data_IF_377845148285
#
_entry.id   IF_377845148285
#
_cell.length_a   1.000
_cell.length_b   1.000
_cell.length_c   1.000
_cell.angle_alpha   90.00
_cell.angle_beta   90.00
_cell.angle_gamma   90.00
#
_symmetry.space_group_name_H-M   'P 1'
#
loop_
_entity.id
_entity.type
_entity.pdbx_description
1 polymer ?
#
# COMPACT_ATOMS: atom_id res chain seq x y z
N UNK A 1 11.53 -26.12 8.24
CA UNK A 1 10.17 -26.28 7.38
C UNK A 1 10.27 -27.29 5.71
N UNK A 2 10.81 -26.31 4.85
CA UNK A 2 10.65 -27.49 3.50
C UNK A 2 11.29 -28.41 3.48
N UNK A 3 12.25 -29.24 4.27
CA UNK A 3 12.50 -30.23 4.32
C UNK A 3 11.53 -31.78 5.17
N UNK A 4 10.08 -30.90 5.60
CA UNK A 4 9.12 -31.57 6.56
C UNK A 4 7.91 -31.50 5.92
N UNK A 5 8.07 -30.91 4.76
CA UNK A 5 6.52 -30.50 4.07
C UNK A 5 5.61 -30.17 4.70
N UNK A 6 5.83 -28.77 5.88
CA UNK A 6 5.26 -28.33 6.50
C UNK A 6 4.58 -26.86 6.15
N UNK A 7 3.87 -27.26 4.82
CA UNK A 7 3.58 -26.46 4.29
C UNK A 7 1.92 -26.74 3.41
N UNK A 8 0.86 -26.16 3.18
CA UNK A 8 0.28 -26.52 1.72
C UNK A 8 -0.08 -25.46 1.12
N UNK A 9 0.21 -24.88 0.61
CA UNK A 9 0.20 -23.38 0.00
C UNK A 9 -0.41 -23.26 -1.58
N UNK A 10 -0.66 -25.01 -2.24
CA UNK A 10 -1.62 -24.51 -3.44
C UNK A 10 -2.84 -24.60 -3.07
N UNK A 11 -3.51 -23.87 -4.24
CA UNK A 11 -5.10 -23.48 -4.29
C UNK A 11 -5.58 -24.89 -4.50
N UNK A 12 -6.77 -25.30 -4.41
CA UNK A 12 -7.64 -26.70 -4.83
C UNK A 12 -8.91 -26.69 -4.46
N UNK A 13 -9.49 -26.87 -5.06
CA UNK A 13 -10.66 -27.20 -5.08
C UNK A 13 -11.71 -27.99 -3.84
N UNK A 14 -12.58 -27.04 -3.34
CA UNK A 14 -12.65 -27.09 -1.74
C UNK A 14 -12.09 -26.87 -0.80
N UNK A 15 -10.73 -26.54 -1.13
CA UNK A 15 -9.74 -26.02 0.36
C UNK A 15 -10.51 -24.71 0.39
N UNK A 16 -10.62 -24.71 1.85
CA UNK A 16 -10.20 -23.02 2.92
C UNK A 16 -10.28 -22.05 2.36
N UNK A 17 -10.50 -21.05 1.86
CA UNK A 17 -9.65 -19.68 1.78
C UNK A 17 -9.30 -18.95 3.19
N UNK A 18 -7.97 -18.07 2.38
CA UNK A 18 -7.47 -17.17 3.20
C UNK A 18 -5.85 -18.33 3.34
N UNK A 19 -4.80 -17.54 4.44
CA UNK A 19 -3.98 -17.92 4.77
C UNK A 19 -3.55 -18.15 6.34
N UNK A 20 -3.30 -19.06 7.03
CA UNK A 20 -2.84 -18.89 8.12
C UNK A 20 -1.39 -19.98 8.85
N UNK A 21 -0.72 -19.55 9.68
CA UNK A 21 0.51 -20.27 10.39
C UNK A 21 -0.42 -20.71 11.75
N UNK A 22 0.00 -22.12 12.42
CA UNK A 22 -0.42 -22.55 13.41
C UNK A 22 1.36 -23.24 13.67
N UNK A 23 0.67 -23.53 14.88
CA UNK A 23 2.05 -24.33 15.50
C UNK A 23 1.70 -26.00 16.51
N UNK A 24 2.04 -26.89 15.42
CA UNK A 24 1.87 -28.15 15.69
C UNK A 24 2.19 -28.87 17.08
N UNK A 25 1.81 -28.32 18.46
CA UNK A 25 2.12 -28.95 19.51
C UNK A 25 3.02 -30.11 19.70
N UNK A 26 2.57 -30.88 19.49
CA UNK A 26 2.71 -32.68 19.84
C UNK A 26 4.28 -32.84 18.57
N UNK A 27 4.60 -31.74 17.63
CA UNK A 27 6.17 -32.34 17.05
C UNK A 27 6.34 -30.55 17.28
N UNK A 28 6.22 -29.81 18.04
CA UNK A 28 6.95 -28.62 18.28
C UNK A 28 7.70 -27.74 16.68
N UNK A 29 6.27 -27.79 15.66
CA UNK A 29 6.57 -27.56 14.76
C UNK A 29 5.87 -26.49 14.08
N UNK A 30 5.99 -25.19 13.43
CA UNK A 30 5.13 -24.52 12.72
C UNK A 30 4.88 -25.20 11.26
N UNK A 31 3.37 -25.02 11.18
CA UNK A 31 3.03 -25.11 9.98
C UNK A 31 1.84 -23.97 9.07
N UNK A 32 2.17 -23.62 7.92
CA UNK A 32 1.62 -22.58 6.74
C UNK A 32 1.12 -23.41 6.02
N UNK A 33 -0.30 -22.42 6.29
CA UNK A 33 -1.37 -22.56 4.91
C UNK A 33 -1.62 -21.34 4.44
N UNK A 34 -2.18 -21.58 2.89
CA UNK A 34 -2.35 -20.38 2.71
C UNK A 34 -2.98 -21.38 0.65
N UNK A 35 -3.01 -19.83 -0.05
CA UNK A 35 -3.94 -20.25 -1.24
C UNK A 35 -3.04 -19.82 -2.38
N UNK A 36 -2.26 -20.00 -3.04
CA UNK A 36 -1.08 -19.43 -3.70
C UNK A 36 -1.88 -19.04 -5.25
N UNK A 37 -2.08 -18.31 -5.72
CA UNK A 37 -2.69 -17.74 -7.01
C UNK A 37 -1.85 -17.20 -8.34
N UNK A 38 -0.42 -17.16 -8.16
CA UNK A 38 0.54 -16.15 -8.80
C UNK A 38 1.17 -15.27 -8.90
N UNK A 39 -0.08 -14.61 -8.28
CA UNK A 39 0.54 -12.99 -7.69
C UNK A 39 1.41 -12.96 -6.56
N UNK A 40 1.77 -11.42 -6.39
CA UNK A 40 2.73 -10.88 -5.36
C UNK A 40 2.16 -11.04 -4.17
N UNK A 41 1.19 -11.19 -4.01
CA UNK A 41 0.37 -11.45 -2.78
C UNK A 41 0.59 -13.17 -2.20
N UNK A 42 0.92 -13.70 -3.03
CA UNK A 42 2.01 -15.45 -2.38
C UNK A 42 3.06 -14.61 -1.50
N UNK A 43 3.81 -13.88 -1.77
CA UNK A 43 5.22 -13.58 -1.41
C UNK A 43 4.91 -12.69 -0.34
N UNK A 44 3.49 -11.72 -0.17
CA UNK A 44 3.21 -10.93 1.04
C UNK A 44 2.85 -11.87 1.90
N UNK A 45 2.15 -12.64 1.33
CA UNK A 45 1.15 -14.38 2.77
C UNK A 45 2.58 -14.87 2.89
N UNK A 46 3.37 -15.76 2.39
CA UNK A 46 4.36 -16.53 2.47
C UNK A 46 5.35 -16.00 3.49
N UNK A 47 6.09 -14.49 3.15
CA UNK A 47 6.49 -13.54 4.88
C UNK A 47 6.18 -13.65 5.56
N UNK A 48 4.69 -13.25 6.01
CA UNK A 48 3.80 -12.92 6.55
C UNK A 48 3.54 -14.19 7.09
N UNK A 49 3.13 -15.43 7.44
CA UNK A 49 3.55 -16.32 7.75
C UNK A 49 4.57 -16.88 8.22
N UNK A 50 5.47 -16.58 7.54
CA UNK A 50 6.94 -17.12 7.75
C UNK A 50 7.04 -16.31 9.16
N UNK A 51 7.04 -14.98 9.36
CA UNK A 51 7.34 -14.16 10.55
C UNK A 51 6.25 -14.97 11.92
N UNK A 52 5.26 -15.32 11.99
CA UNK A 52 4.37 -15.90 13.09
C UNK A 52 5.12 -16.96 13.41
N UNK A 53 5.46 -18.07 12.05
CA UNK A 53 6.65 -19.50 12.04
C UNK A 53 7.82 -19.58 12.82
N UNK A 54 8.20 -18.32 12.39
CA UNK A 54 9.36 -18.09 13.10
C UNK A 54 9.77 -17.73 14.68
N UNK A 55 8.27 -16.92 15.10
CA UNK A 55 8.00 -16.30 16.32
C UNK A 55 7.76 -17.68 16.86
N UNK A 56 6.71 -18.32 16.67
CA UNK A 56 6.11 -19.82 17.51
C UNK A 56 7.19 -20.90 17.65
N UNK A 57 8.68 -20.78 16.77
CA UNK A 57 9.46 -21.72 16.90
C UNK A 57 10.45 -21.45 18.01
N UNK A 58 10.91 -19.78 17.77
CA UNK A 58 11.48 -19.74 18.55
C UNK A 58 11.31 -19.37 19.81
N UNK A 59 9.64 -19.23 20.30
CA UNK A 59 9.61 -18.84 21.10
C UNK A 59 8.74 -20.13 22.10
N UNK A 60 8.69 -21.07 21.72
CA UNK A 60 8.64 -22.49 21.83
C UNK A 60 10.16 -23.63 22.65
N UNK A 61 10.58 -22.58 22.16
CA UNK A 61 12.43 -23.09 22.76
C UNK A 61 12.57 -22.69 24.18
N UNK A 62 11.36 -21.26 24.54
CA UNK A 62 12.10 -20.59 25.88
C UNK A 62 11.07 -21.06 26.67
N UNK A 63 9.75 -20.52 26.52
CA UNK A 63 8.29 -20.57 26.90
C UNK A 63 8.06 -22.28 27.02
N UNK A 64 8.43 -22.82 28.30
CA UNK A 64 7.64 -24.22 28.97
C UNK A 64 5.92 -24.32 28.25
N UNK A 65 4.87 -23.35 29.06
CA UNK A 65 3.80 -23.37 28.20
C UNK A 65 3.19 -23.16 27.08
N UNK A 66 3.04 -23.63 26.27
CA UNK A 66 2.50 -23.93 24.91
C UNK A 66 1.24 -22.52 24.53
N UNK A 67 0.27 -22.77 26.00
CA UNK A 67 -0.95 -21.23 25.86
C UNK A 67 0.08 -20.02 25.92
N UNK A 68 1.28 -19.91 26.08
CA UNK A 68 2.40 -18.26 26.19
C UNK A 68 2.93 -18.36 24.87
N UNK A 69 3.20 -19.66 24.43
CA UNK A 69 4.52 -19.09 23.01
C UNK A 69 3.88 -18.56 21.89
N UNK A 70 2.40 -18.20 21.57
CA UNK A 70 2.06 -16.77 21.10
C UNK A 70 1.29 -15.60 21.82
N UNK A 71 1.94 -14.95 21.57
CA UNK A 71 1.25 -13.28 22.03
C UNK A 71 -0.09 -13.05 21.79
N UNK A 72 -0.64 -11.33 22.38
CA UNK A 72 -1.80 -11.23 21.62
C UNK A 72 -1.97 -10.87 20.50
N UNK A 73 -2.92 -10.77 19.88
CA UNK A 73 -3.03 -10.88 18.33
C UNK A 73 -2.06 -9.58 17.71
N UNK A 74 -2.11 -8.92 18.28
CA UNK A 74 -1.00 -7.28 18.24
C UNK A 74 0.04 -7.41 18.38
N UNK A 75 0.94 -8.29 19.28
CA UNK A 75 2.13 -8.44 18.77
C UNK A 75 2.70 -9.54 18.09
N UNK A 76 1.36 -10.27 18.27
CA UNK A 76 1.56 -11.32 17.01
C UNK A 76 1.72 -10.66 15.50
N UNK A 77 1.17 -9.66 15.17
CA UNK A 77 0.75 -9.41 13.75
C UNK A 77 2.16 -8.45 14.04
N UNK A 78 3.01 -8.42 14.70
CA UNK A 78 4.52 -7.45 14.58
C UNK A 78 5.47 -8.06 13.84
N UNK A 79 5.60 -9.44 14.65
CA UNK A 79 6.28 -10.57 14.35
C UNK A 79 5.92 -10.88 12.32
N UNK A 80 4.85 -10.87 12.09
CA UNK A 80 4.29 -11.51 10.67
C UNK A 80 4.87 -9.97 9.78
N UNK A 81 4.39 -8.49 10.34
CA UNK A 81 4.53 -7.56 9.08
C UNK A 81 6.00 -7.15 9.32
N UNK A 82 6.52 -7.58 10.51
CA UNK A 82 8.17 -6.79 10.43
C UNK A 82 9.00 -8.14 9.69
N UNK A 83 8.46 -9.54 9.32
CA UNK A 83 8.79 -10.27 8.46
C UNK A 83 9.08 -10.01 7.14
N UNK A 84 8.00 -9.60 7.02
CA UNK A 84 7.35 -9.22 5.22
C UNK A 84 8.77 -7.68 4.83
N UNK A 85 9.04 -6.93 5.63
CA UNK A 85 9.98 -5.99 5.43
C UNK A 85 11.43 -6.32 5.68
N UNK A 86 11.71 -7.30 6.64
CA UNK A 86 13.20 -8.00 6.62
C UNK A 86 13.60 -9.08 5.62
N UNK A 87 12.37 -9.56 4.65
CA UNK A 87 12.29 -10.18 3.86
C UNK A 87 12.87 -9.40 2.41
N UNK A 88 12.60 -8.03 2.04
CA UNK A 88 13.26 -7.03 1.03
C UNK A 88 14.21 -7.53 0.71
N UNK A 89 15.78 -7.73 1.15
CA UNK A 89 16.74 -7.94 0.33
C UNK A 89 16.41 -9.34 -0.12
N UNK A 90 15.83 -9.66 -0.11
CA UNK A 90 16.21 -11.20 -0.55
C UNK A 90 14.69 -11.38 -2.38
N UNK A 91 13.62 -10.13 -2.22
CA UNK A 91 12.59 -9.67 -3.25
C UNK A 91 12.88 -9.97 -4.69
N UNK A 92 14.42 -9.38 -4.97
CA UNK A 92 15.18 -10.06 -6.18
C UNK A 92 14.92 -11.86 -6.87
N UNK A 93 14.70 -12.71 -5.89
CA UNK A 93 15.05 -13.87 -6.06
C UNK A 93 13.23 -14.43 -6.84
N UNK A 94 12.14 -13.32 -6.15
CA UNK A 94 11.14 -13.79 -6.38
C UNK A 94 10.48 -13.05 -7.99
N UNK A 95 11.21 -11.41 -8.20
CA UNK A 95 10.96 -10.44 -8.80
C UNK A 95 11.47 -9.87 -9.88
N UNK A 96 12.91 -10.61 -9.59
CA UNK A 96 14.22 -10.00 -10.94
C UNK A 96 14.23 -8.57 -10.73
N UNK A 97 14.24 -8.02 -11.84
CA UNK A 97 14.44 -7.16 -11.83
C UNK A 97 13.02 -5.61 -11.50
N UNK A 98 12.10 -6.48 -11.38
CA UNK A 98 10.94 -5.38 -10.81
C UNK A 98 11.02 -5.39 -9.02
N UNK A 99 11.57 -5.97 -8.48
CA UNK A 99 12.31 -6.11 -7.37
C UNK A 99 11.99 -4.45 -6.66
N UNK A 100 12.63 -3.66 -6.87
CA UNK A 100 12.45 -2.18 -6.25
C UNK A 100 10.92 -1.99 -6.53
N UNK A 101 10.16 -2.12 -7.69
CA UNK A 101 8.69 -1.80 -7.92
C UNK A 101 7.85 -2.66 -6.74
N UNK A 102 8.20 -3.64 -6.52
CA UNK A 102 7.25 -4.70 -5.57
C UNK A 102 8.11 -4.14 -4.28
N UNK A 103 8.87 -3.62 -3.79
CA UNK A 103 9.17 -2.70 -2.54
C UNK A 103 8.74 -1.49 -2.43
N UNK A 104 8.59 -0.98 -3.42
CA UNK A 104 7.99 0.38 -3.08
C UNK A 104 6.33 0.22 -3.01
N UNK A 105 5.67 -0.92 -3.76
CA UNK A 105 4.58 -0.82 -3.59
C UNK A 105 3.93 -1.47 -2.37
N UNK A 106 4.33 -2.59 -1.97
CA UNK A 106 3.88 -3.34 -0.69
C UNK A 106 4.10 -2.06 0.19
N UNK A 107 5.28 -1.36 0.40
CA UNK A 107 5.17 -0.80 1.61
C UNK A 107 4.34 0.79 1.82
N UNK A 108 3.62 1.31 0.08
CA UNK A 108 2.86 1.81 0.19
C UNK A 108 1.43 1.23 0.21
N UNK A 109 1.12 0.03 -0.02
CA UNK A 109 -0.02 -0.63 0.34
C UNK A 109 -0.24 -0.87 1.88
N UNK A 110 1.03 -1.09 2.71
CA UNK A 110 1.41 -1.08 4.28
C UNK A 110 0.61 0.12 4.48
N UNK A 111 1.35 1.33 4.14
CA UNK A 111 0.72 2.62 4.65
C UNK A 111 -0.29 3.13 4.12
N UNK A 112 -0.83 3.21 2.69
CA UNK A 112 -2.32 3.17 2.76
C UNK A 112 -3.72 2.23 3.66
N UNK A 113 -3.06 0.89 3.71
CA UNK A 113 -4.35 0.30 4.50
C UNK A 113 -4.75 0.53 5.87
N UNK A 114 -3.87 1.42 6.52
CA UNK A 114 -3.77 1.96 8.26
C UNK A 114 -5.49 2.59 7.94
N UNK A 115 -5.69 3.75 7.03
CA UNK A 115 -7.25 4.46 7.88
C UNK A 115 -8.05 3.10 7.23
N UNK A 116 -7.81 2.22 6.43
CA UNK A 116 -8.71 1.36 6.28
C UNK A 116 -9.13 0.51 7.64
N UNK A 117 -8.21 0.10 7.81
CA UNK A 117 -7.99 -0.83 9.00
C UNK A 117 -8.79 -0.13 10.55
N UNK A 118 -8.27 1.22 10.31
CA UNK A 118 -8.81 2.44 12.07
C UNK A 118 -10.40 2.45 11.69
N UNK A 119 -11.14 2.85 9.98
CA UNK A 119 -12.67 2.24 9.43
C UNK A 119 -13.13 1.55 10.32
N UNK A 120 -12.31 0.44 10.06
CA UNK A 120 -13.17 -1.51 10.36
C UNK A 120 -13.20 -1.32 11.92
N UNK A 121 -12.39 -0.67 12.79
CA UNK A 121 -12.95 -0.77 13.90
C UNK A 121 -13.45 0.13 14.67
N UNK A 122 -13.76 1.61 13.73
CA UNK A 122 -14.71 2.35 14.55
C UNK A 122 -16.34 1.99 13.84
N UNK A 123 -16.02 1.19 12.64
CA UNK A 123 -17.54 0.75 12.52
C UNK A 123 -17.67 -0.30 13.48
N UNK A 124 -17.05 -0.75 13.89
CA UNK A 124 -17.31 -1.95 14.64
C UNK A 124 -18.29 -1.39 15.88
N UNK A 125 -17.67 -0.81 16.65
CA UNK A 125 -17.69 -0.08 17.76
C UNK A 125 -18.74 0.41 17.67
N UNK A 126 -19.64 1.02 16.30
CA UNK A 126 -20.35 2.42 16.41
C UNK A 126 -21.77 1.20 16.02
N UNK A 127 -21.51 0.21 15.61
CA UNK A 127 -22.72 -1.01 15.34
C UNK A 127 -22.99 -2.00 16.92
N UNK A 128 -21.44 -2.27 17.35
CA UNK A 128 -21.68 -3.10 18.55
C UNK A 128 -22.52 -2.14 19.95
N UNK A 129 -21.94 -0.48 19.86
CA UNK A 129 -23.13 -0.28 20.82
C UNK A 129 -24.79 0.43 20.58
N UNK A 130 -24.96 -0.20 19.25
CA UNK A 130 -26.19 0.02 19.06
C UNK A 130 -26.49 -0.53 17.59
N UNK A 131 -26.89 -2.15 18.35
CA UNK A 131 -27.49 -3.62 18.09
C UNK A 131 -28.54 -3.68 17.16
N UNK A 132 -28.81 -2.68 17.09
CA UNK A 132 -31.05 -2.50 17.03
C UNK A 132 -30.69 -2.04 15.44
N UNK A 133 -29.49 -1.60 15.01
CA UNK A 133 -29.58 -0.75 13.76
C UNK A 133 -29.70 -1.62 12.93
N UNK A 134 -30.67 -1.47 11.69
CA UNK A 134 -31.11 -1.71 10.60
C UNK A 134 -29.56 -1.95 9.55
N UNK A 135 -29.43 -2.56 8.55
CA UNK A 135 -28.64 -3.16 7.17
C UNK A 135 -28.70 -1.61 6.58
N UNK A 136 -29.58 -0.59 6.17
CA UNK A 136 -29.16 0.84 5.79
C UNK A 136 -28.56 1.40 7.24
N UNK A 137 -28.94 1.50 8.24
CA UNK A 137 -28.36 2.33 8.89
C UNK A 137 -26.60 2.18 9.33
N UNK A 138 -26.80 1.03 9.11
CA UNK A 138 -24.93 0.07 8.87
C UNK A 138 -24.27 0.91 7.91
N UNK A 139 -25.01 1.02 6.78
CA UNK A 139 -24.70 1.01 5.51
C UNK A 139 -23.67 3.01 5.70
N UNK A 140 -24.68 3.42 5.91
CA UNK A 140 -24.57 4.88 5.83
C UNK A 140 -23.88 5.32 6.98
N UNK A 141 -23.19 4.53 8.05
CA UNK A 141 -22.38 4.79 9.28
C UNK A 141 -20.95 4.56 8.42
N UNK A 142 -21.07 3.07 8.03
CA UNK A 142 -19.49 2.90 6.94
C UNK A 142 -19.32 3.54 5.57
N UNK A 143 -20.33 4.48 5.43
CA UNK A 143 -19.93 5.53 3.88
C UNK A 143 -19.47 6.73 4.46
N UNK A 144 -20.60 7.12 5.79
CA UNK A 144 -19.49 8.51 6.64
C UNK A 144 -18.12 8.19 7.12
N UNK A 145 -17.82 7.28 7.72
CA UNK A 145 -16.16 6.51 8.03
C UNK A 145 -15.56 6.37 7.09
N UNK A 146 -15.83 5.61 5.88
CA UNK A 146 -14.93 5.58 4.58
C UNK A 146 -14.50 7.01 3.78
N UNK A 147 -15.71 8.53 4.21
CA UNK A 147 -15.84 9.69 3.83
C UNK A 147 -14.57 10.42 4.53
N UNK A 148 -14.85 9.96 5.90
CA UNK A 148 -13.39 10.28 7.05
C UNK A 148 -12.37 10.10 7.11
N UNK A 149 -12.01 8.76 6.67
CA UNK A 149 -10.34 7.90 6.16
C UNK A 149 -9.80 8.18 5.38
N UNK A 150 -10.73 7.42 4.06
CA UNK A 150 -10.50 7.31 2.18
C UNK A 150 -11.22 8.28 1.83
N UNK A 151 -10.96 9.73 2.19
CA UNK A 151 -11.99 10.44 0.68
C UNK A 151 -11.49 10.37 -0.17
N UNK A 152 -10.52 9.80 -0.92
CA UNK A 152 -10.25 9.18 -2.25
C UNK A 152 -10.48 8.42 -2.40
N UNK A 153 -11.49 7.00 -2.01
CA UNK A 153 -11.93 5.94 -2.46
C UNK A 153 -13.21 6.21 -3.41
N UNK A 154 -13.16 5.88 -4.61
CA UNK A 154 -13.91 5.97 -5.82
C UNK A 154 -14.27 4.03 -6.17
N UNK A 155 -15.42 4.13 -6.25
CA UNK A 155 -16.59 2.93 -6.60
C UNK A 155 -16.66 3.10 -8.37
N UNK A 156 -16.53 4.28 -8.85
CA UNK A 156 -17.02 4.23 -10.44
C UNK A 156 -18.59 4.18 -10.49
N UNK A 157 -19.51 4.65 -9.75
CA UNK A 157 -21.04 4.24 -10.13
C UNK A 157 -20.85 3.59 -9.43
N UNK A 158 -21.01 2.72 -8.40
CA UNK A 158 -21.73 1.19 -8.20
C UNK A 158 -22.08 1.15 -6.97
N UNK A 159 -23.40 1.39 -7.28
CA UNK A 159 -24.25 1.91 -6.20
C UNK A 159 -24.49 1.27 -5.09
N UNK A 160 -24.12 0.24 -4.62
CA UNK A 160 -24.12 -0.80 -3.48
C UNK A 160 -23.13 -0.37 -3.06
N UNK A 161 -22.01 -0.50 -3.52
CA UNK A 161 -20.67 0.16 -2.83
C UNK A 161 -20.48 2.14 -2.16
N UNK A 162 -21.41 2.71 -3.25
CA UNK A 162 -21.25 4.09 -2.55
C UNK A 162 -22.41 4.29 -1.66
N UNK A 163 -23.50 3.00 -1.52
CA UNK A 163 -24.36 3.22 -0.34
C UNK A 163 -23.30 3.00 0.73
N UNK A 164 -22.60 2.37 1.05
CA UNK A 164 -21.47 1.79 2.37
C UNK A 164 -21.41 0.76 2.01
N UNK A 165 -21.52 -0.34 1.17
CA UNK A 165 -21.35 -1.63 1.13
C UNK A 165 -19.95 -2.55 1.47
N UNK A 166 -19.40 -1.89 1.21
CA UNK A 166 -17.61 -2.76 0.99
C UNK A 166 -17.25 -3.64 1.98
N UNK A 167 -18.02 -2.88 3.22
CA UNK A 167 -17.72 -3.54 4.49
C UNK A 167 -18.30 -4.94 4.43
N UNK A 168 -18.67 -5.40 3.96
CA UNK A 168 -19.96 -6.71 3.50
C UNK A 168 -18.59 -7.93 3.42
N UNK A 169 -17.74 -7.31 2.45
CA UNK A 169 -16.83 -8.80 1.97
C UNK A 169 -15.38 -8.78 2.80
N UNK A 170 -15.51 -7.74 4.31
CA UNK A 170 -14.56 -8.36 5.00
C UNK A 170 -14.57 -9.56 6.28
N UNK A 171 -14.66 -10.56 5.79
CA UNK A 171 -14.09 -11.86 6.81
C UNK A 171 -14.00 -11.21 8.48
N UNK A 172 -13.42 -11.13 8.16
CA UNK A 172 -12.90 -10.72 9.88
C UNK A 172 -14.28 -10.10 10.80
N UNK A 173 -14.69 -8.43 10.17
CA UNK A 173 -15.78 -8.14 11.43
C UNK A 173 -16.74 -9.47 11.85
N UNK A 174 -17.04 -10.63 10.82
CA UNK A 174 -17.85 -11.45 11.29
C UNK A 174 -17.63 -12.85 12.31
N UNK A 175 -16.45 -13.03 11.85
CA UNK A 175 -15.51 -14.31 12.59
C UNK A 175 -14.60 -13.77 13.71
N UNK A 176 -13.62 -12.82 13.48
CA UNK A 176 -12.77 -12.09 14.75
C UNK A 176 -13.11 -10.73 14.90
N UNK A 177 -14.65 -10.40 15.84
CA UNK A 177 -15.00 -8.76 15.72
C UNK A 177 -13.47 -8.06 16.48
N UNK A 178 -13.45 -6.69 16.40
CA UNK A 178 -12.35 -6.09 16.53
C UNK A 178 -10.56 -6.92 16.79
N UNK A 179 -10.43 -7.99 15.96
CA UNK A 179 -9.17 -8.42 15.73
C UNK A 179 -8.02 -6.96 14.51
N UNK A 180 -9.40 -6.28 13.81
CA UNK A 180 -8.59 -5.97 12.49
C UNK A 180 -7.42 -4.85 12.87
N UNK A 181 -8.25 -4.20 14.16
CA UNK A 181 -7.42 -2.98 14.79
C UNK A 181 -6.19 -3.44 14.65
N UNK A 182 -5.44 -4.40 15.38
CA UNK A 182 -4.30 -5.44 15.91
C UNK A 182 -3.17 -5.03 14.63
N UNK A 183 -3.87 -4.96 13.48
CA UNK A 183 -2.60 -5.08 12.61
C UNK A 183 -2.02 -3.26 11.79
N UNK A 184 -3.15 -2.53 12.19
CA UNK A 184 -2.37 -1.21 12.76
C UNK A 184 -1.48 -0.91 13.43
N UNK A 185 -1.39 -1.32 14.87
CA UNK A 185 -0.50 -1.33 15.95
C UNK A 185 0.63 -1.63 15.26
N UNK A 186 0.31 -3.27 14.45
CA UNK A 186 1.60 -3.95 14.41
C UNK A 186 2.23 -3.00 13.17
N UNK A 187 1.45 -2.81 12.14
CA UNK A 187 1.84 -2.27 11.25
C UNK A 187 3.19 -0.87 11.51
N UNK A 188 2.29 -0.07 12.28
CA UNK A 188 3.59 1.04 13.10
C UNK A 188 4.46 0.31 13.79
N UNK A 189 4.43 -0.99 14.26
CA UNK A 189 5.71 -1.23 14.96
C UNK A 189 6.67 -1.88 13.86
N UNK A 190 5.66 -2.44 13.01
CA UNK A 190 6.73 -3.12 11.68
C UNK A 190 7.62 -2.06 11.10
N UNK A 191 7.20 -0.59 11.31
CA UNK A 191 7.71 0.20 9.98
C UNK A 191 8.85 0.31 11.02
N UNK A 192 8.66 0.74 12.38
CA UNK A 192 9.91 1.08 13.29
C UNK A 192 11.39 0.28 12.88
N UNK A 193 10.62 -1.20 13.15
CA UNK A 193 11.60 -2.16 12.52
C UNK A 193 12.68 -2.46 11.34
N UNK A 194 11.85 -1.49 10.23
CA UNK A 194 11.81 -1.59 8.57
C UNK A 194 13.00 -0.56 8.78
N UNK A 195 12.62 0.57 9.57
CA UNK A 195 13.63 1.60 9.71
C UNK A 195 14.84 1.70 10.19
N UNK A 196 15.07 0.91 11.13
CA UNK A 196 15.76 0.37 12.07
C UNK A 196 16.57 -0.46 11.26
N UNK A 197 16.29 -1.30 10.81
CA UNK A 197 16.76 -2.17 9.98
C UNK A 197 17.99 -1.65 8.54
N UNK A 198 17.21 -0.15 8.28
CA UNK A 198 17.92 0.56 7.15
C UNK A 198 19.32 0.95 7.45
N UNK A 199 19.48 1.59 9.13
CA UNK A 199 20.21 2.09 9.64
C UNK A 199 21.55 1.43 10.55
N UNK A 200 21.07 0.32 11.58
CA UNK A 200 21.11 -0.88 12.14
C UNK A 200 20.97 -2.15 11.92
N UNK A 201 21.03 -3.14 11.11
CA UNK A 201 20.66 -4.09 10.75
C UNK A 201 20.60 -5.27 11.56
N UNK A 202 21.52 -5.20 12.02
CA UNK A 202 22.39 -6.10 13.34
C UNK A 202 21.66 -5.82 14.30
N UNK A 203 21.07 -4.62 14.86
CA UNK A 203 20.30 -4.48 16.15
C UNK A 203 19.09 -4.47 16.05
N UNK A 204 18.29 -4.23 14.41
CA UNK A 204 17.18 -4.77 14.27
C UNK A 204 16.64 -6.16 14.80
N UNK A 205 17.65 -7.37 14.04
CA UNK A 205 17.54 -8.40 13.96
C UNK A 205 17.38 -8.89 15.45
N UNK A 206 17.95 -8.56 16.20
CA UNK A 206 18.74 -8.66 17.56
C UNK A 206 17.54 -8.28 18.47
N UNK A 207 16.70 -7.49 18.10
CA UNK A 207 16.03 -6.90 18.83
C UNK A 207 14.71 -7.47 18.66
N UNK A 208 14.03 -7.46 17.58
CA UNK A 208 12.86 -8.85 16.74
C UNK A 208 13.73 -9.84 17.21
N UNK A 209 14.34 -10.81 17.16
CA UNK A 209 14.71 -12.48 18.30
C UNK A 209 14.39 -12.20 19.19
N UNK A 210 14.60 -11.03 20.16
CA UNK A 210 14.15 -11.16 21.20
C UNK A 210 13.14 -10.75 21.79
N UNK A 211 11.86 -10.45 20.81
CA UNK A 211 10.68 -10.26 21.34
C UNK A 211 10.24 -11.58 20.70
N UNK A 212 10.94 -12.22 19.74
CA UNK A 212 10.21 -13.78 19.30
C UNK A 212 10.65 -14.64 20.40
N UNK A 213 12.02 -14.21 21.10
CA UNK A 213 11.89 -15.53 22.07
C UNK A 213 10.66 -15.22 23.92
N UNK A 214 10.16 -14.28 23.33
CA UNK A 214 9.47 -13.45 24.61
C UNK A 214 8.31 -14.67 24.53
N UNK A 215 7.88 -15.05 23.29
CA UNK A 215 6.54 -15.04 23.07
C UNK A 215 5.54 -14.00 23.79
N UNK A 216 4.14 -15.09 24.06
CA UNK A 216 3.47 -14.45 25.02
C UNK A 216 3.80 -14.29 26.67
N UNK A 217 4.69 -14.47 26.80
CA UNK A 217 5.56 -14.04 28.59
C UNK A 217 5.07 -12.68 29.24
N UNK A 218 4.76 -11.73 28.30
CA UNK A 218 4.87 -10.36 28.58
C UNK A 218 3.24 -9.74 27.80
N UNK A 219 3.36 -8.46 28.67
CA UNK A 219 2.00 -7.93 28.14
C UNK A 219 2.02 -6.94 27.15
N UNK A 220 1.38 -6.44 25.80
CA UNK A 220 1.93 -5.45 24.97
C UNK A 220 2.98 -4.51 25.25
N UNK A 221 2.88 -3.67 26.30
CA UNK A 221 3.66 -2.51 26.26
C UNK A 221 5.02 -2.90 26.93
N UNK A 222 4.85 -4.16 27.60
CA UNK A 222 6.34 -4.80 27.82
C UNK A 222 7.08 -5.51 26.86
N UNK A 223 5.92 -5.94 25.77
CA UNK A 223 7.02 -6.05 24.55
C UNK A 223 7.77 -5.13 23.67
N UNK A 224 6.56 -4.46 23.48
CA UNK A 224 6.85 -3.19 23.28
C UNK A 224 8.32 -2.41 23.52
N UNK A 225 8.90 -2.22 24.96
CA UNK A 225 10.06 -1.67 25.27
C UNK A 225 10.68 -2.66 25.58
N UNK A 226 10.59 -4.20 25.41
CA UNK A 226 11.72 -5.70 25.68
C UNK A 226 12.40 -5.19 23.93
N UNK A 227 11.33 -4.93 23.02
CA UNK A 227 12.07 -4.75 21.22
C UNK A 227 12.75 -3.12 21.26
N UNK A 228 12.30 -2.37 22.19
CA UNK A 228 12.83 -1.05 21.81
C UNK A 228 11.64 0.03 21.08
N UNK A 229 10.48 -0.52 21.06
CA UNK A 229 9.57 0.07 20.04
C UNK A 229 8.84 1.19 20.58
N UNK A 230 8.78 2.13 20.28
CA UNK A 230 7.53 3.26 20.82
C UNK A 230 6.60 2.71 20.49
N UNK A 231 5.92 3.71 21.82
CA UNK A 231 4.34 2.88 21.87
C UNK A 231 3.38 3.79 20.68
N UNK A 232 2.73 3.20 19.99
CA UNK A 232 1.64 3.99 19.08
C UNK A 232 0.82 4.47 19.31
N UNK A 233 0.35 4.75 20.92
CA UNK A 233 -0.77 5.02 21.33
C UNK A 233 -0.02 6.41 22.14
N UNK A 234 1.08 6.75 21.84
CA UNK A 234 2.02 7.78 22.71
C UNK A 234 1.37 9.11 21.12
N UNK A 235 1.19 10.38 21.80
CA UNK A 235 1.32 11.28 20.46
C UNK A 235 2.30 11.70 20.18
N UNK A 236 2.30 11.84 18.82
CA UNK A 236 3.54 12.03 17.79
C UNK A 236 4.29 10.51 17.66
N UNK A 237 3.95 9.59 17.65
CA UNK A 237 4.50 8.52 17.16
C UNK A 237 4.72 8.51 16.15
N UNK A 238 3.16 7.95 15.33
CA UNK A 238 3.03 7.95 14.25
C UNK A 238 3.34 8.85 13.51
N UNK A 239 3.04 9.86 13.39
CA UNK A 239 3.51 11.15 12.53
C UNK A 239 4.96 10.80 12.34
N UNK A 240 5.76 10.70 13.67
CA UNK A 240 7.00 10.36 13.72
C UNK A 240 7.69 9.05 12.82
N UNK A 241 7.16 8.01 13.00
CA UNK A 241 7.08 6.82 11.79
C UNK A 241 6.94 7.16 10.62
N UNK A 242 5.46 7.73 10.28
CA UNK A 242 5.44 7.84 9.19
C UNK A 242 6.48 8.62 8.02
N UNK A 243 6.65 9.97 9.39
CA UNK A 243 8.06 10.70 8.37
C UNK A 243 8.81 9.97 8.03
N UNK A 244 9.75 8.89 8.62
CA UNK A 244 10.89 7.90 9.14
C UNK A 244 10.68 7.61 7.67
N UNK A 245 9.77 7.20 7.17
CA UNK A 245 8.93 5.97 5.22
C UNK A 245 9.69 7.31 4.19
N UNK A 246 9.47 8.29 4.32
CA UNK A 246 9.33 9.60 3.51
C UNK A 246 10.50 8.95 2.25
N UNK A 247 11.89 8.59 2.80
CA UNK A 247 13.18 8.88 1.86
C UNK A 247 12.31 7.57 1.35
N UNK A 248 12.01 6.39 1.34
CA UNK A 248 11.96 4.71 0.92
C UNK A 248 10.89 4.66 0.12
N UNK A 249 9.55 5.75 0.12
CA UNK A 249 8.54 6.23 -0.97
C UNK A 249 8.61 6.90 -2.26
N UNK A 250 9.72 7.52 -2.26
CA UNK A 250 9.92 7.93 -2.99
C UNK A 250 10.77 6.86 -4.30
N UNK A 251 9.79 6.95 -5.76
CA UNK A 251 9.83 5.82 -6.83
C UNK A 251 11.39 6.73 -7.06
N UNK A 252 11.85 6.30 -7.92
CA UNK A 252 13.18 6.84 -8.73
C UNK A 252 12.76 6.12 -10.01
N UNK A 253 11.92 6.49 -10.34
CA UNK A 253 11.71 6.67 -12.26
C UNK A 253 12.59 7.62 -12.56
N UNK A 254 13.81 6.77 -13.27
CA UNK A 254 14.22 7.81 -14.22
C UNK A 254 13.73 7.67 -15.69
N UNK A 255 13.45 9.61 -15.79
CA UNK A 255 12.73 9.64 -17.77
C UNK A 255 13.74 10.47 -17.71
N UNK A 256 13.63 10.27 -19.25
CA UNK A 256 14.24 11.82 -20.28
C UNK A 256 13.28 13.00 -20.80
N UNK A 257 13.59 13.87 -20.11
CA UNK A 257 12.93 15.25 -20.80
C UNK A 257 12.96 15.26 -22.30
N UNK A 258 12.20 15.14 -23.28
CA UNK A 258 12.63 15.23 -24.49
C UNK A 258 11.66 15.72 -25.41
N UNK A 259 11.64 16.49 -26.76
CA UNK A 259 10.42 16.97 -27.53
C UNK A 259 9.94 16.13 -27.96
N UNK A 260 8.51 16.56 -27.82
CA UNK A 260 7.59 15.27 -28.21
C UNK A 260 7.37 15.06 -29.55
N UNK A 261 7.47 13.84 -30.10
CA UNK A 261 7.14 13.37 -31.76
C UNK A 261 5.77 12.76 -32.33
N UNK A 262 5.34 12.87 -33.33
CA UNK A 262 4.00 12.35 -33.44
C UNK A 262 3.91 11.15 -33.15
N UNK A 263 4.42 10.16 -33.47
CA UNK A 263 4.29 8.99 -32.25
C UNK A 263 3.78 9.11 -31.22
N UNK A 264 4.32 9.83 -30.34
CA UNK A 264 3.72 10.05 -29.06
C UNK A 264 2.11 10.28 -28.47
N UNK A 265 2.04 11.00 -29.79
CA UNK A 265 0.64 11.73 -29.35
C UNK A 265 -0.51 10.74 -28.96
N UNK A 266 -0.85 9.52 -29.03
CA UNK A 266 -1.48 8.31 -28.83
C UNK A 266 -1.41 8.55 -27.48
N UNK A 267 -0.39 8.39 -26.78
CA UNK A 267 -0.29 7.73 -25.23
C UNK A 267 -0.21 9.16 -24.54
N UNK A 268 0.03 10.34 -24.95
CA UNK A 268 0.08 11.69 -24.26
C UNK A 268 -1.54 11.87 -24.20
N UNK A 269 -1.99 11.26 -24.82
CA UNK A 269 -4.04 11.87 -25.28
C UNK A 269 -4.34 10.40 -24.31
N UNK A 270 -3.43 9.25 -23.61
CA UNK A 270 -3.82 8.66 -22.32
C UNK A 270 -3.67 8.99 -21.19
N UNK A 271 -2.62 9.83 -21.10
CA UNK A 271 -2.02 10.49 -19.91
C UNK A 271 -3.07 11.20 -19.29
N UNK A 272 -3.46 12.12 -20.47
CA UNK A 272 -4.58 13.26 -20.05
C UNK A 272 -5.41 12.52 -20.23
N UNK A 273 -6.16 11.85 -20.27
CA UNK A 273 -7.37 10.88 -19.95
C UNK A 273 -7.03 10.44 -18.51
N UNK A 274 -5.69 10.04 -18.18
CA UNK A 274 -5.96 9.71 -16.71
C UNK A 274 -5.70 10.39 -15.52
N UNK A 275 -5.77 11.79 -16.51
CA UNK A 275 -5.10 12.80 -14.88
C UNK A 275 -6.81 14.05 -15.25
N UNK A 276 -7.42 13.92 -16.23
CA UNK A 276 -8.55 14.79 -16.21
C UNK A 276 -10.09 14.15 -16.36
N UNK A 277 -11.15 14.31 -16.42
CA UNK A 277 -12.54 14.41 -16.34
C UNK A 277 -12.40 13.98 -17.79
N UNK A 278 -13.02 12.94 -18.22
CA UNK A 278 -13.50 12.86 -19.86
C UNK A 278 -13.61 14.13 -20.36
N UNK A 279 -15.37 15.25 -19.65
CA UNK A 279 -15.51 16.44 -20.10
C UNK A 279 -14.20 17.99 -20.50
N UNK A 280 -13.17 17.15 -19.39
CA UNK A 280 -12.08 18.58 -19.75
C UNK A 280 -10.47 18.10 -20.36
N UNK A 281 -10.60 16.62 -20.61
CA UNK A 281 -9.44 16.11 -20.99
C UNK A 281 -9.34 16.61 -22.99
N UNK A 282 -8.57 16.82 -23.03
CA UNK A 282 -7.97 17.13 -24.40
C UNK A 282 -7.64 15.68 -25.26
N UNK A 283 -8.35 15.60 -26.18
CA UNK A 283 -8.10 14.41 -26.97
C UNK A 283 -7.15 14.05 -27.78
N UNK A 284 -6.60 13.74 -28.65
CA UNK A 284 -6.10 13.04 -29.69
C UNK A 284 -5.72 14.09 -30.74
N UNK A 285 -6.44 14.55 -31.38
CA UNK A 285 -6.59 15.72 -32.32
C UNK A 285 -6.33 17.01 -31.76
N UNK A 286 -6.75 17.24 -30.67
CA UNK A 286 -6.54 18.67 -29.92
C UNK A 286 -4.62 18.56 -29.84
N UNK A 287 -4.10 17.51 -29.51
CA UNK A 287 -2.86 17.62 -29.12
C UNK A 287 -2.21 17.39 -30.87
N UNK A 288 -2.56 16.44 -32.12
CA UNK A 288 -2.05 16.75 -33.36
C UNK A 288 -2.48 18.21 -33.28
N UNK A 289 -3.19 18.86 -33.43
CA UNK A 289 -3.06 20.52 -33.76
C UNK A 289 -1.98 21.40 -32.84
N UNK A 290 -1.94 21.17 -31.56
CA UNK A 290 -0.35 21.53 -31.17
C UNK A 290 0.81 21.15 -31.32
N UNK A 291 0.45 19.96 -31.69
CA UNK A 291 2.24 19.22 -32.27
C UNK A 291 2.28 20.04 -33.45
N UNK A 292 1.54 20.28 -34.49
CA UNK A 292 1.90 21.38 -35.98
C UNK A 292 2.41 22.73 -35.63
N UNK A 293 1.46 23.10 -34.32
CA UNK A 293 1.57 24.62 -33.99
C UNK A 293 2.46 24.90 -33.34
N UNK A 294 2.77 24.35 -32.21
CA UNK A 294 3.28 24.59 -30.87
C UNK A 294 3.86 23.52 -30.67
N UNK A 295 4.65 22.89 -31.28
CA UNK A 295 5.61 21.47 -31.14
C UNK A 295 6.88 22.19 -30.05
N UNK A 296 7.62 23.31 -30.94
CA UNK A 296 8.82 23.66 -29.35
C UNK A 296 8.12 23.84 -27.99
N UNK A 297 7.49 23.73 -28.08
CA UNK A 297 6.37 24.01 -26.12
C UNK A 297 5.92 22.99 -26.01
N UNK A 298 6.11 21.79 -26.37
CA UNK A 298 5.82 20.30 -26.32
C UNK A 298 6.82 19.50 -26.32
N UNK A 299 6.89 18.86 -24.30
CA UNK A 299 7.67 17.47 -24.00
C UNK A 299 6.62 16.88 -23.56
N UNK A 300 7.88 15.89 -23.57
CA UNK A 300 7.40 14.34 -23.04
C UNK A 300 8.35 13.85 -21.73
N UNK A 301 8.03 12.94 -21.09
CA UNK A 301 8.61 12.46 -19.65
C UNK A 301 8.70 10.91 -20.35
N UNK A 302 10.27 10.23 -20.77
CA UNK A 302 9.64 9.07 -21.45
C UNK A 302 10.64 7.87 -20.47
N UNK A 303 10.18 7.27 -19.82
CA UNK A 303 11.38 6.51 -19.03
C UNK A 303 12.15 5.35 -19.52
N UNK A 304 12.81 4.48 -18.95
CA UNK A 304 13.77 4.15 -19.17
C UNK A 304 13.25 3.06 -20.32
N UNK A 305 12.27 2.23 -20.31
CA UNK A 305 11.50 1.30 -21.01
C UNK A 305 10.75 1.86 -22.08
N UNK A 306 10.91 3.34 -22.77
CA UNK A 306 10.39 4.03 -24.07
C UNK A 306 8.83 4.22 -23.61
N UNK A 307 8.22 4.20 -22.40
CA UNK A 307 7.06 4.60 -21.78
C UNK A 307 6.99 6.04 -21.84
N UNK A 308 5.77 6.39 -21.93
CA UNK A 308 5.15 8.05 -21.75
C UNK A 308 4.77 8.51 -20.14
N UNK A 309 5.65 8.48 -19.37
CA UNK A 309 5.21 8.87 -18.23
C UNK A 309 4.61 10.50 -17.89
N UNK A 310 4.15 11.00 -18.31
CA UNK A 310 3.97 12.62 -17.97
C UNK A 310 4.40 13.60 -19.26
N UNK A 311 3.90 14.75 -19.81
CA UNK A 311 3.75 15.16 -20.73
C UNK A 311 4.05 17.06 -20.34
N UNK A 312 4.34 18.08 -20.58
CA UNK A 312 4.26 19.02 -20.79
C UNK A 312 3.60 19.70 -22.09
N UNK A 313 2.72 20.65 -22.18
CA UNK A 313 2.56 21.50 -23.73
C UNK A 313 1.86 22.61 -23.36
N UNK A 314 2.47 23.43 -24.49
CA UNK A 314 1.85 25.09 -24.10
C UNK A 314 2.33 25.99 -25.59
N UNK A 315 1.67 27.10 -25.27
CA UNK A 315 2.61 27.70 -26.90
C UNK A 315 2.88 29.21 -26.47
N UNK A 316 3.61 29.78 -27.06
CA UNK A 316 4.25 31.15 -26.87
C UNK A 316 2.63 32.34 -27.13
N UNK A 317 2.65 33.59 -26.60
CA UNK A 317 1.62 34.41 -26.51
C UNK A 317 2.13 35.87 -26.36
N UNK A 318 1.36 36.90 -27.16
CA UNK A 318 1.88 38.32 -26.67
C UNK A 318 0.81 38.71 -25.55
N UNK A 319 0.33 38.29 -24.83
CA UNK A 319 -0.60 38.03 -23.22
C UNK A 319 -0.15 37.44 -21.86
N UNK A 320 0.05 38.01 -20.96
CA UNK A 320 0.62 37.48 -19.28
C UNK A 320 -0.35 37.09 -18.99
N UNK A 321 -1.68 36.85 -19.40
CA UNK A 321 -2.66 36.17 -18.45
C UNK A 321 -2.87 34.68 -20.07
N UNK A 322 -3.25 33.24 -19.21
CA UNK A 322 -3.94 32.05 -20.08
C UNK A 322 -5.29 32.53 -20.30
N UNK A 323 -5.72 32.90 -21.49
CA UNK A 323 -6.74 33.02 -21.58
C UNK A 323 -7.62 32.03 -22.29
N UNK A 324 -8.85 31.32 -22.10
CA UNK A 324 -10.09 30.02 -22.55
C UNK A 324 -8.84 29.64 -24.03
N UNK A 325 -9.59 30.73 -25.13
CA UNK A 325 -9.30 30.42 -26.26
C UNK A 325 -7.77 29.91 -26.67
N UNK A 326 -6.77 30.50 -26.13
CA UNK A 326 -5.31 29.39 -26.46
C UNK A 326 -5.38 28.25 -26.27
N UNK A 327 -6.77 27.43 -25.12
CA UNK A 327 -6.78 25.76 -24.96
C UNK A 327 -7.49 25.31 -26.30
N UNK A 328 -8.32 26.44 -27.02
CA UNK A 328 -9.06 25.69 -28.06
C UNK A 328 -8.68 26.11 -29.30
N UNK A 329 -7.63 26.77 -29.46
CA UNK A 329 -7.22 27.85 -31.03
C UNK A 329 -5.50 27.58 -31.14
N UNK A 330 -5.10 26.63 -31.43
CA UNK A 330 -3.39 26.58 -31.49
C UNK A 330 -3.00 27.55 -32.49
N UNK A 331 -3.39 28.66 -33.37
CA UNK A 331 -3.65 29.03 -34.06
C UNK A 331 -2.90 30.70 -33.62
N UNK A 332 -3.18 30.41 -32.34
CA UNK A 332 -3.02 32.23 -31.41
C UNK A 332 -1.80 32.27 -30.75
N UNK A 333 -0.73 30.63 -31.11
CA UNK A 333 0.39 30.97 -31.45
C UNK A 333 1.34 31.70 -31.73
N UNK A 334 1.90 32.55 -30.71
CA UNK A 334 2.90 33.39 -32.04
C UNK A 334 4.26 32.93 -31.25
N UNK A 335 5.19 32.36 -32.37
CA UNK A 335 6.55 31.95 -31.90
C UNK A 335 7.75 32.97 -31.23
N UNK A 336 6.90 33.74 -31.52
CA UNK A 336 8.27 35.38 -31.56
C UNK A 336 7.24 36.15 -30.39
N UNK A 337 6.20 35.72 -29.49
CA UNK A 337 5.11 35.88 -28.38
C UNK A 337 6.12 35.82 -27.39
N UNK A 338 6.14 37.21 -26.19
CA UNK A 338 6.89 37.24 -25.05
C UNK A 338 6.40 36.88 -23.88
N UNK A 339 5.62 35.84 -23.77
CA UNK A 339 5.32 35.03 -22.51
C UNK A 339 5.27 33.84 -23.20
N UNK A 340 5.48 32.67 -22.47
CA UNK A 340 5.32 31.02 -22.70
C UNK A 340 4.34 30.69 -21.90
N UNK A 341 3.62 30.15 -22.48
CA UNK A 341 2.00 29.46 -21.75
C UNK A 341 1.98 28.02 -21.45
N UNK A 342 1.92 27.61 -20.14
CA UNK A 342 2.10 26.06 -20.13
C UNK A 342 0.21 25.90 -19.89
N UNK A 343 -0.18 24.53 -20.59
CA UNK A 343 -1.53 24.22 -20.64
C UNK A 343 -1.95 23.26 -19.59
N UNK A 344 -1.01 22.31 -19.63
CA UNK A 344 -1.13 21.61 -18.44
C UNK A 344 0.09 20.32 -18.26
N UNK A 345 0.85 20.16 -17.40
CA UNK A 345 1.83 19.26 -16.75
C UNK A 345 1.11 18.17 -16.25
N UNK A 346 1.08 16.83 -17.09
CA UNK A 346 0.29 15.73 -16.33
C UNK A 346 1.47 14.70 -16.62
N UNK A 347 1.70 14.14 -15.24
CA UNK A 347 2.40 12.92 -14.41
C UNK A 347 1.84 11.64 -14.07
#
# INVERSE_FOLDING_TARGET
>A
MVEHELFDLETKPGKQTGGYCTFLNTFKAPFIFSNFNGTSADVDVLTHEAGHAFEAYTAAKQIPFMDMVFPTSEVAEIHSMTMEHFAYPWMNAFFGEKADDYRYAHLMSALEVIPYMVCVDEFQHKVFENIGMTAKERRAIWHQLELTYMPWRNYDGHKFLEEGGFWMQKQHIFVNPFYYIDYALAQICAFQFFERSKKEPEKAWGDYYRLCQAGGSKGYFALLELAGLKNPFVDGTVEEVVAGLKPYLKRKVKYTIRPVKEEDLKKVAEVEALCFPAAEAAGYEDFMERYKTCKNSFFVAETEDGEIAGFCNGCCADTDYLADALYHDATLHNPDGDYQMIFGLDV
#
